data_IF_415177047973
#
_entry.id   IF_415177047973
#
_cell.length_a   1.000
_cell.length_b   1.000
_cell.length_c   1.000
_cell.angle_alpha   90.00
_cell.angle_beta   90.00
_cell.angle_gamma   90.00
#
_symmetry.space_group_name_H-M   'P 1'
#
loop_
_entity.id
_entity.type
_entity.pdbx_description
1 polymer ?
#
# COMPACT_ATOMS: atom_id res chain seq x y z
N UNK A 1 20.31 14.83 -10.03
CA UNK A 1 20.97 13.76 -10.09
C UNK A 1 20.67 12.65 -11.13
N UNK A 2 21.28 12.24 -11.66
CA UNK A 2 21.81 11.30 -12.83
C UNK A 2 22.60 9.82 -12.32
N UNK A 3 21.88 8.83 -12.33
CA UNK A 3 22.39 7.63 -11.75
C UNK A 3 21.99 6.61 -13.01
N UNK A 4 23.10 5.83 -13.31
CA UNK A 4 23.57 4.70 -14.99
C UNK A 4 23.30 3.78 -14.38
N UNK A 5 22.79 2.60 -14.63
CA UNK A 5 23.05 1.30 -14.08
C UNK A 5 23.35 0.65 -15.61
N UNK A 6 24.69 -0.09 -15.42
CA UNK A 6 25.66 -1.00 -16.21
C UNK A 6 24.71 -2.06 -16.52
N UNK A 7 24.92 -2.53 -17.65
CA UNK A 7 24.33 -4.52 -17.75
C UNK A 7 23.33 -4.83 -16.55
N UNK A 8 22.50 -4.32 -16.06
CA UNK A 8 21.47 -4.51 -15.39
C UNK A 8 20.69 -5.47 -16.22
N UNK A 9 19.92 -6.83 -15.76
CA UNK A 9 19.16 -7.46 -16.19
C UNK A 9 17.65 -6.88 -15.83
N UNK A 10 16.87 -6.42 -17.34
CA UNK A 10 15.74 -6.00 -17.52
C UNK A 10 14.96 -6.91 -18.73
N UNK A 11 13.60 -7.10 -18.02
CA UNK A 11 12.65 -7.96 -19.03
C UNK A 11 13.67 -9.01 -20.26
N UNK A 12 14.40 -9.77 -18.93
CA UNK A 12 15.40 -11.07 -19.41
C UNK A 12 16.43 -10.65 -20.41
N UNK A 13 16.69 -9.14 -20.60
CA UNK A 13 17.87 -8.46 -21.73
C UNK A 13 18.98 -7.92 -20.36
N UNK A 14 20.10 -7.97 -20.68
CA UNK A 14 21.24 -7.29 -20.46
C UNK A 14 20.84 -5.74 -21.19
N UNK A 15 20.87 -5.01 -20.09
CA UNK A 15 20.70 -3.39 -20.73
C UNK A 15 21.55 -1.87 -19.55
N UNK A 16 21.69 -0.98 -20.10
CA UNK A 16 22.01 0.56 -19.72
C UNK A 16 20.73 0.79 -19.26
N UNK A 17 20.32 1.19 -17.68
CA UNK A 17 19.29 2.23 -17.24
C UNK A 17 19.62 3.41 -16.54
N UNK A 18 19.20 4.49 -17.54
CA UNK A 18 19.88 6.02 -16.94
C UNK A 18 18.54 6.23 -16.21
N UNK A 19 18.42 6.53 -14.77
CA UNK A 19 17.93 7.27 -13.96
C UNK A 19 17.94 8.59 -13.82
N UNK A 20 16.99 10.33 -14.59
CA UNK A 20 17.81 11.06 -14.34
C UNK A 20 15.78 11.91 -14.40
N UNK A 21 16.34 12.99 -13.58
CA UNK A 21 15.06 14.11 -12.92
C UNK A 21 13.75 13.23 -12.81
N UNK A 22 14.05 12.24 -11.68
CA UNK A 22 13.41 11.12 -11.03
C UNK A 22 12.71 10.18 -11.93
N UNK A 23 12.39 9.97 -13.34
CA UNK A 23 12.49 9.65 -14.55
C UNK A 23 13.19 8.23 -14.82
N UNK A 24 12.81 7.00 -15.40
CA UNK A 24 13.84 6.42 -16.49
C UNK A 24 14.00 6.96 -18.11
N UNK A 25 15.03 6.67 -17.96
CA UNK A 25 15.40 7.03 -19.64
C UNK A 25 15.85 5.23 -20.13
N UNK A 26 15.62 4.96 -21.27
CA UNK A 26 15.91 3.33 -21.63
C UNK A 26 16.50 3.61 -23.05
N UNK A 27 15.78 4.21 -23.99
CA UNK A 27 16.15 4.60 -25.02
C UNK A 27 17.61 5.17 -25.21
N UNK A 28 18.49 4.86 -26.26
CA UNK A 28 19.17 5.50 -26.58
C UNK A 28 20.59 5.38 -25.22
N UNK A 29 20.32 4.66 -24.03
CA UNK A 29 21.08 4.83 -23.03
C UNK A 29 22.18 3.70 -23.25
N UNK A 30 23.62 4.24 -22.88
CA UNK A 30 24.84 3.33 -23.44
C UNK A 30 25.73 3.46 -21.74
N UNK A 31 26.89 2.40 -21.97
CA UNK A 31 27.46 2.67 -20.80
C UNK A 31 28.67 3.74 -20.81
N UNK A 32 28.35 4.77 -21.81
CA UNK A 32 29.25 5.32 -22.09
C UNK A 32 28.37 6.78 -21.63
N UNK A 33 27.12 6.56 -21.44
CA UNK A 33 26.18 7.54 -21.13
C UNK A 33 26.46 8.65 -19.59
N UNK A 34 26.52 9.72 -19.91
CA UNK A 34 27.41 10.58 -18.92
C UNK A 34 26.50 10.48 -17.49
N UNK A 35 26.50 10.70 -16.22
CA UNK A 35 25.96 10.67 -15.24
C UNK A 35 26.77 10.77 -14.16
N UNK A 36 25.99 11.28 -13.06
CA UNK A 36 26.86 11.53 -11.74
C UNK A 36 27.22 10.50 -10.56
N UNK A 37 26.41 9.51 -11.42
CA UNK A 37 26.53 7.99 -10.03
C UNK A 37 26.81 7.13 -11.36
N UNK A 38 27.36 6.00 -11.46
CA UNK A 38 27.44 4.96 -12.49
C UNK A 38 27.70 3.44 -11.59
N UNK A 39 26.76 2.60 -11.33
CA UNK A 39 27.17 1.52 -10.91
C UNK A 39 26.68 0.15 -11.59
N UNK A 40 27.50 -0.45 -11.73
CA UNK A 40 27.85 -1.87 -12.15
C UNK A 40 27.13 -3.08 -11.75
N UNK A 41 26.48 -3.04 -12.35
CA UNK A 41 25.07 -3.73 -12.39
C UNK A 41 24.67 -5.47 -12.81
N UNK A 42 26.10 -5.90 -13.37
CA UNK A 42 26.54 -7.35 -13.80
C UNK A 42 25.43 -7.82 -13.02
N UNK A 43 24.99 -8.93 -13.22
CA UNK A 43 24.62 -10.21 -12.17
C UNK A 43 23.18 -9.62 -10.98
N UNK A 44 22.91 -8.02 -11.52
CA UNK A 44 21.35 -7.80 -10.64
C UNK A 44 20.45 -7.87 -11.54
N UNK A 45 19.01 -8.14 -11.03
CA UNK A 45 17.88 -7.60 -12.10
C UNK A 45 17.25 -6.26 -11.24
N UNK A 46 16.51 -5.17 -12.24
CA UNK A 46 15.84 -4.52 -11.85
C UNK A 46 14.29 -4.82 -12.14
N UNK A 47 13.65 -4.67 -10.41
CA UNK A 47 12.31 -4.84 -10.53
C UNK A 47 11.75 -3.36 -10.29
N UNK A 48 10.50 -3.18 -10.41
CA UNK A 48 9.03 -2.00 -9.93
C UNK A 48 9.69 -2.66 -8.53
N UNK A 49 9.43 -0.54 -7.63
CA UNK A 49 9.17 -1.04 -6.26
C UNK A 49 8.54 -1.14 -5.75
N UNK A 50 7.67 -0.96 -4.53
CA UNK A 50 6.26 -1.34 -3.56
C UNK A 50 5.64 0.08 -3.01
N UNK A 51 4.30 -0.19 -3.84
CA UNK A 51 3.44 0.78 -2.94
C UNK A 51 2.06 -0.05 -2.69
N UNK A 52 2.69 0.16 -1.03
CA UNK A 52 2.06 -0.49 -0.08
C UNK A 52 0.59 0.78 -0.05
N UNK A 53 -0.60 0.06 0.13
CA UNK A 53 -1.89 1.08 -0.14
C UNK A 53 -2.49 0.96 1.00
N UNK A 54 -2.40 0.25 1.63
CA UNK A 54 -2.81 0.29 3.08
C UNK A 54 -2.13 -0.49 4.32
N UNK A 55 -2.25 0.96 5.55
CA UNK A 55 -0.82 0.31 6.48
C UNK A 55 -1.56 1.69 7.52
N UNK A 56 -0.94 1.23 8.72
CA UNK A 56 -1.22 1.53 10.12
C UNK A 56 0.32 2.16 10.79
N UNK A 57 1.34 2.88 10.54
CA UNK A 57 2.87 3.24 9.92
C UNK A 57 3.03 2.30 11.61
N UNK A 58 2.65 3.90 12.36
CA UNK A 58 3.21 3.72 14.03
C UNK A 58 2.63 2.30 15.08
N UNK A 59 1.86 1.52 14.24
CA UNK A 59 1.59 0.45 14.88
C UNK A 59 2.96 -0.67 15.25
N UNK A 60 3.93 -0.25 14.26
CA UNK A 60 5.15 -0.72 14.23
C UNK A 60 5.14 -1.23 15.97
N UNK A 61 4.93 -0.65 16.84
CA UNK A 61 5.36 -0.28 17.81
C UNK A 61 4.30 -1.59 19.21
N UNK A 62 3.37 -2.27 17.82
CA UNK A 62 2.88 -3.04 18.37
C UNK A 62 2.78 -4.44 17.99
N UNK A 63 4.16 -4.78 17.43
CA UNK A 63 4.18 -5.84 16.78
C UNK A 63 4.54 -7.15 17.70
N UNK A 64 3.65 -8.52 17.40
CA UNK A 64 3.42 -9.13 18.07
C UNK A 64 2.72 -9.09 19.39
N UNK A 65 2.31 -7.98 19.58
CA UNK A 65 1.06 -7.69 20.97
C UNK A 65 -0.27 -8.24 20.36
N UNK A 66 -1.35 -8.72 21.37
CA UNK A 66 -2.26 -9.09 21.15
C UNK A 66 -2.50 -9.72 19.99
N UNK A 67 -1.99 -11.34 19.61
CA UNK A 67 -2.16 -12.05 19.20
C UNK A 67 -2.83 -13.14 19.13
N UNK A 68 -3.48 -13.26 18.14
CA UNK A 68 -4.51 -15.13 18.31
C UNK A 68 -5.80 -14.65 18.93
N UNK A 69 -6.63 -14.10 18.22
CA UNK A 69 -7.34 -13.21 18.76
C UNK A 69 -8.81 -12.74 17.51
N UNK A 70 -10.16 -12.94 18.41
CA UNK A 70 -11.17 -12.17 17.09
C UNK A 70 -10.79 -11.05 16.75
N UNK A 71 -11.05 -10.25 15.99
CA UNK A 71 -10.76 -8.73 15.50
C UNK A 71 -11.63 -7.38 16.40
N UNK A 72 -12.68 -7.60 16.78
CA UNK A 72 -13.48 -7.34 17.57
C UNK A 72 -13.06 -7.43 19.31
N UNK A 73 -12.71 -8.27 19.56
CA UNK A 73 -11.94 -8.21 20.92
C UNK A 73 -10.65 -8.07 20.81
N UNK A 74 -9.68 -7.48 19.85
CA UNK A 74 -8.17 -7.39 19.51
C UNK A 74 -8.66 -6.07 19.87
N UNK A 75 -9.49 -5.63 19.04
CA UNK A 75 -9.73 -3.92 18.65
C UNK A 75 -10.15 -3.13 20.07
N UNK A 76 -10.93 -3.71 20.65
CA UNK A 76 -11.76 -2.81 22.03
C UNK A 76 -10.90 -3.32 23.12
N UNK A 77 -10.37 -4.27 23.57
CA UNK A 77 -9.98 -4.86 24.78
C UNK A 77 -8.44 -4.60 24.56
N UNK A 78 -7.72 -4.43 23.62
CA UNK A 78 -6.22 -4.62 23.93
C UNK A 78 -5.72 -2.90 22.82
N UNK A 79 -6.32 -2.81 21.49
CA UNK A 79 -5.84 -2.07 20.34
C UNK A 79 -5.73 -0.44 20.89
N UNK A 80 -6.99 -0.26 20.99
CA UNK A 80 -7.73 1.16 21.45
C UNK A 80 -7.23 1.64 22.50
N UNK A 81 -7.26 0.53 23.93
CA UNK A 81 -6.54 0.93 25.27
C UNK A 81 -5.46 1.16 25.59
N UNK A 82 -4.34 0.55 24.49
CA UNK A 82 -3.26 0.87 24.03
C UNK A 82 -2.74 2.49 23.74
N UNK A 83 -3.63 2.38 22.06
CA UNK A 83 -3.32 3.57 21.37
C UNK A 83 -3.51 5.06 22.44
N UNK A 84 -4.84 4.92 23.29
CA UNK A 84 -5.35 5.83 23.80
C UNK A 84 -3.87 6.39 24.60
N UNK A 85 -3.48 5.86 25.29
CA UNK A 85 -2.14 6.43 26.13
C UNK A 85 -0.64 6.60 25.11
N UNK A 86 -0.88 6.37 23.93
CA UNK A 86 0.16 6.51 22.90
C UNK A 86 0.55 8.51 22.95
N UNK A 87 1.71 8.73 22.80
CA UNK A 87 1.71 9.97 22.60
C UNK A 87 2.69 10.75 21.56
N UNK A 88 2.14 11.90 20.65
CA UNK A 88 3.39 11.96 19.74
C UNK A 88 4.65 11.29 19.35
N UNK A 89 5.67 11.45 20.40
CA UNK A 89 6.94 10.55 20.23
C UNK A 89 7.05 9.22 20.18
N UNK A 90 5.95 8.96 20.35
CA UNK A 90 5.53 7.43 20.22
C UNK A 90 4.98 7.05 18.83
N UNK A 91 4.12 7.94 17.99
CA UNK A 91 3.78 7.95 16.96
C UNK A 91 5.01 7.86 16.15
N UNK A 92 6.52 9.30 16.53
CA UNK A 92 7.16 9.33 15.14
C UNK A 92 8.29 8.39 15.50
N UNK A 93 8.25 7.34 16.63
CA UNK A 93 9.45 6.37 16.90
C UNK A 93 8.62 5.01 16.31
N UNK A 94 7.10 4.84 16.30
CA UNK A 94 6.78 3.86 15.44
C UNK A 94 6.41 4.11 14.17
N UNK A 95 6.25 5.19 13.37
CA UNK A 95 6.92 5.08 12.13
C UNK A 95 8.44 5.39 11.78
N UNK A 96 8.95 6.21 12.85
CA UNK A 96 10.23 5.58 11.82
C UNK A 96 10.77 4.27 12.00
N UNK A 97 10.19 3.35 12.95
CA UNK A 97 10.65 2.13 12.69
C UNK A 97 9.35 1.30 11.29
N UNK A 98 8.28 2.13 11.09
CA UNK A 98 7.22 1.16 9.82
C UNK A 98 8.32 1.82 8.43
N UNK A 99 9.01 2.86 8.29
CA UNK A 99 9.33 3.72 7.27
C UNK A 99 10.52 3.17 6.99
N UNK A 100 11.68 3.00 7.84
CA UNK A 100 12.66 1.76 7.73
C UNK A 100 12.31 0.66 7.47
N UNK A 101 11.52 -0.28 7.84
CA UNK A 101 11.53 -1.76 7.59
C UNK A 101 10.64 -1.48 5.83
N UNK A 102 10.15 -0.79 5.67
CA UNK A 102 9.45 -0.42 4.40
C UNK A 102 10.28 -0.52 3.26
N UNK A 103 11.11 0.74 3.82
CA UNK A 103 12.22 1.21 2.33
C UNK A 103 13.29 -0.12 2.24
N UNK A 104 13.44 -0.84 3.51
CA UNK A 104 14.38 -2.03 3.44
C UNK A 104 14.36 -3.26 2.98
N UNK A 105 12.97 -3.03 2.49
CA UNK A 105 11.75 -4.26 2.18
C UNK A 105 11.07 -4.21 0.73
N UNK A 106 12.18 -2.57 0.36
CA UNK A 106 11.15 -2.34 -1.04
C UNK A 106 10.24 -1.56 -1.37
N UNK A 107 9.65 -1.18 -0.06
CA UNK A 107 8.70 -0.13 -0.16
C UNK A 107 9.20 1.24 -0.38
N UNK A 108 8.16 1.92 -1.35
CA UNK A 108 9.32 3.51 -1.82
C UNK A 108 7.71 4.85 -1.65
N UNK A 109 6.43 4.05 -1.66
CA UNK A 109 5.04 4.75 -1.29
C UNK A 109 4.37 4.12 -0.39
N UNK A 110 4.07 4.53 0.53
CA UNK A 110 2.91 4.27 1.45
C UNK A 110 1.27 4.48 2.06
N UNK A 111 0.15 4.02 1.95
CA UNK A 111 -1.06 4.88 2.14
C UNK A 111 -0.75 4.61 3.92
N UNK A 112 -1.39 5.64 4.85
CA UNK A 112 -1.17 5.21 6.20
C UNK A 112 -2.61 5.79 6.56
N UNK A 113 -2.87 5.50 7.72
CA UNK A 113 -4.36 5.82 8.52
C UNK A 113 -3.88 5.32 9.81
N UNK A 114 -3.55 6.63 10.20
CA UNK A 114 -3.06 6.87 11.66
C UNK A 114 -3.25 8.15 12.48
N UNK A 115 -3.15 8.21 13.68
CA UNK A 115 -2.95 9.37 14.74
C UNK A 115 -2.02 10.19 14.33
N UNK A 116 -1.59 11.83 14.70
CA UNK A 116 -0.53 12.55 14.94
C UNK A 116 0.39 12.20 13.85
N UNK A 117 -0.36 12.84 12.59
CA UNK A 117 0.24 12.63 11.17
C UNK A 117 1.24 13.54 11.04
N UNK A 118 1.33 14.59 11.44
CA UNK A 118 2.76 15.22 11.62
C UNK A 118 4.50 14.20 12.01
N UNK A 119 3.93 13.47 12.75
CA UNK A 119 5.08 12.77 13.18
C UNK A 119 5.57 11.74 11.97
N UNK A 120 4.58 11.28 11.24
CA UNK A 120 4.73 10.38 10.60
C UNK A 120 5.20 10.93 9.11
N UNK A 121 4.83 12.38 9.00
CA UNK A 121 5.27 13.13 7.70
C UNK A 121 6.64 13.28 7.70
N UNK A 122 7.46 13.91 9.23
CA UNK A 122 8.43 14.13 9.37
C UNK A 122 9.68 12.86 8.87
N UNK A 123 8.68 11.97 9.31
CA UNK A 123 10.14 10.23 8.99
C UNK A 123 9.52 10.04 7.56
N UNK A 124 8.76 10.38 7.12
CA UNK A 124 8.64 9.99 4.99
C UNK A 124 9.69 11.77 4.47
N UNK A 125 9.81 12.26 5.12
CA UNK A 125 10.57 13.72 4.49
C UNK A 125 11.86 12.98 4.75
N UNK A 126 12.07 12.87 5.85
CA UNK A 126 13.66 12.44 6.04
C UNK A 126 13.59 10.88 5.77
N UNK A 127 13.67 10.30 5.36
CA UNK A 127 13.87 8.91 4.48
C UNK A 127 13.85 9.06 2.67
N UNK A 128 13.12 9.86 2.21
CA UNK A 128 13.16 10.62 1.10
C UNK A 128 12.22 9.61 0.29
N UNK A 129 11.36 8.86 0.81
CA UNK A 129 10.15 8.24 -0.32
C UNK A 129 9.30 9.12 -0.20
N UNK A 130 8.18 8.74 -0.59
CA UNK A 130 6.52 9.05 -0.76
C UNK A 130 5.77 8.39 0.09
N UNK A 131 4.57 9.54 0.56
CA UNK A 131 3.48 8.65 1.04
C UNK A 131 2.21 9.58 0.98
N UNK A 132 1.01 8.71 1.05
CA UNK A 132 -0.01 9.47 1.16
C UNK A 132 -0.69 9.33 2.96
N UNK A 133 -1.23 10.81 3.33
CA UNK A 133 -1.27 10.75 4.95
C UNK A 133 -2.81 10.92 5.13
N UNK A 134 -3.18 9.70 5.43
CA UNK A 134 -4.78 9.55 6.22
C UNK A 134 -5.51 10.82 7.27
N UNK A 135 -6.02 11.41 6.96
CA UNK A 135 -7.00 12.01 7.46
C UNK A 135 -7.69 11.50 8.35
N UNK A 136 -7.31 9.94 9.26
CA UNK A 136 -8.81 10.04 9.96
C UNK A 136 -10.02 10.22 10.66
N UNK A 137 -10.57 9.79 10.48
CA UNK A 137 -12.33 10.30 11.10
C UNK A 137 -13.14 9.26 11.31
N UNK A 138 -13.76 9.35 13.05
CA UNK A 138 -14.19 8.74 13.57
C UNK A 138 -15.41 9.21 14.55
N UNK A 139 -16.43 8.36 14.86
CA UNK A 139 -17.88 9.44 15.13
C UNK A 139 -17.49 9.09 16.67
N UNK A 140 -16.17 9.03 17.77
CA UNK A 140 -15.62 9.61 18.93
C UNK A 140 -14.96 10.33 18.83
N UNK A 141 -14.77 11.60 17.15
CA UNK A 141 -14.10 11.97 16.99
C UNK A 141 -14.73 13.47 17.76
N UNK A 142 -14.49 14.01 18.65
CA UNK A 142 -15.26 15.55 19.16
C UNK A 142 -15.21 16.33 17.28
N UNK A 143 -16.65 17.95 18.10
CA UNK A 143 -16.64 18.53 16.60
C UNK A 143 -15.54 19.44 16.23
N UNK A 144 -14.71 20.10 17.53
CA UNK A 144 -13.60 20.90 17.52
C UNK A 144 -12.63 20.19 17.29
N UNK A 145 -11.91 18.71 17.26
CA UNK A 145 -11.15 17.40 16.46
C UNK A 145 -11.03 17.52 15.12
N UNK A 146 -12.74 17.91 14.86
CA UNK A 146 -13.00 17.36 12.98
C UNK A 146 -12.45 19.10 12.44
N UNK A 147 -13.55 20.08 13.13
CA UNK A 147 -12.91 21.32 12.45
C UNK A 147 -11.11 21.73 12.16
N UNK A 148 -11.06 21.52 13.26
CA UNK A 148 -9.06 21.30 13.43
C UNK A 148 -8.50 20.43 12.01
N UNK A 149 -8.89 19.32 11.65
CA UNK A 149 -8.41 18.39 11.44
C UNK A 149 -9.20 18.91 9.11
N UNK A 150 -10.35 19.83 9.07
CA UNK A 150 -10.91 20.64 8.05
C UNK A 150 -9.73 21.86 7.81
N UNK A 151 -9.60 22.54 8.73
CA UNK A 151 -8.61 23.61 8.30
C UNK A 151 -6.81 23.09 8.04
N UNK A 152 -6.71 22.15 9.05
CA UNK A 152 -5.12 21.52 8.77
C UNK A 152 -5.53 21.09 7.41
N UNK A 153 -6.35 20.28 6.69
CA UNK A 153 -6.49 19.94 5.16
C UNK A 153 -6.87 21.17 4.32
N UNK A 154 -7.28 22.20 4.70
CA UNK A 154 -7.39 23.56 3.76
C UNK A 154 -6.39 23.94 3.99
N UNK A 155 -5.11 24.49 5.01
CA UNK A 155 -4.27 25.30 4.86
C UNK A 155 -2.46 24.37 4.82
N UNK A 156 -2.65 22.37 4.27
CA UNK A 156 -1.87 22.01 3.76
C UNK A 156 -0.93 21.95 2.76
N UNK A 157 0.44 22.16 3.18
CA UNK A 157 1.12 22.33 2.02
C UNK A 157 2.21 21.59 1.52
N UNK A 158 2.36 20.83 1.17
CA UNK A 158 3.38 19.75 1.34
C UNK A 158 4.92 20.55 1.30
N UNK A 159 5.62 20.08 2.45
CA UNK A 159 6.95 20.47 2.63
C UNK A 159 8.36 20.01 1.63
N UNK A 160 7.68 18.61 1.37
CA UNK A 160 8.66 17.57 0.30
C UNK A 160 8.81 17.72 -1.25
N UNK A 161 7.81 19.01 -1.54
CA UNK A 161 7.95 19.16 -2.69
C UNK A 161 7.21 17.94 -3.85
N UNK A 162 6.19 17.89 -3.27
CA UNK A 162 5.66 16.63 -3.94
C UNK A 162 5.37 15.22 -3.90
N UNK A 163 5.98 14.83 -2.40
CA UNK A 163 6.31 13.61 -2.66
C UNK A 163 5.28 13.14 -1.58
N UNK A 164 5.00 14.05 -0.40
CA UNK A 164 3.10 13.89 0.05
C UNK A 164 2.03 14.47 0.10
N UNK A 165 1.07 13.54 -0.34
CA UNK A 165 -0.25 13.83 0.07
C UNK A 165 -0.85 13.31 0.83
N UNK A 166 -2.26 14.72 1.37
CA UNK A 166 -3.00 14.03 2.25
C UNK A 166 -4.23 13.12 1.72
N UNK A 167 -4.82 12.06 2.70
CA UNK A 167 -5.91 11.47 2.02
C UNK A 167 -7.05 11.53 3.18
N UNK A 168 -8.10 11.80 3.24
CA UNK A 168 -9.67 11.66 3.84
C UNK A 168 -10.00 10.58 4.45
N UNK A 169 -9.63 9.78 5.37
CA UNK A 169 -9.94 8.09 6.20
C UNK A 169 -10.80 7.98 6.96
N UNK A 170 -11.97 8.21 6.45
CA UNK A 170 -12.88 7.62 7.79
C UNK A 170 -12.39 6.10 7.44
N UNK A 171 -12.29 5.64 8.76
CA UNK A 171 -12.07 4.16 9.66
C UNK A 171 -13.13 2.80 9.30
N UNK A 172 -14.19 3.25 9.36
CA UNK A 172 -14.71 1.82 8.71
C UNK A 172 -16.29 2.79 8.72
N UNK A 173 -17.68 2.21 8.24
CA UNK A 173 -19.24 2.09 8.47
C UNK A 173 -19.21 2.02 9.90
N UNK A 174 -18.68 0.74 10.69
CA UNK A 174 -19.21 0.93 12.27
C UNK A 174 -18.61 1.57 13.36
N UNK A 175 -17.83 2.72 12.92
CA UNK A 175 -17.07 3.50 13.28
C UNK A 175 -17.75 5.25 13.10
N UNK A 176 -18.35 4.88 11.87
CA UNK A 176 -18.76 6.60 11.40
C UNK A 176 -19.81 6.67 10.50
N UNK A 177 -20.68 6.84 11.01
CA UNK A 177 -21.75 7.41 10.79
C UNK A 177 -22.05 7.50 9.55
N UNK A 178 -23.70 7.77 8.92
CA UNK A 178 -23.52 8.24 7.75
C UNK A 178 -23.35 9.75 7.30
N UNK A 179 -23.81 10.83 8.01
CA UNK A 179 -23.54 12.33 7.78
C UNK A 179 -22.07 12.26 8.17
N UNK A 180 -21.35 11.66 8.98
CA UNK A 180 -19.53 11.78 8.53
C UNK A 180 -19.05 11.25 7.22
N UNK A 181 -19.42 9.98 6.77
CA UNK A 181 -19.18 9.68 5.73
C UNK A 181 -19.16 10.45 4.58
N UNK A 182 -20.23 11.12 4.72
CA UNK A 182 -20.92 12.13 3.21
C UNK A 182 -19.97 13.43 3.69
N UNK A 183 -19.57 13.78 4.57
CA UNK A 183 -18.67 15.11 5.00
C UNK A 183 -17.31 14.47 4.26
N UNK A 184 -16.52 13.36 4.56
CA UNK A 184 -15.18 13.02 4.56
C UNK A 184 -15.75 13.25 2.81
N UNK A 185 -16.57 12.32 2.15
CA UNK A 185 -16.73 12.24 0.64
C UNK A 185 -16.64 13.84 -0.16
N UNK A 186 -17.64 14.69 0.57
CA UNK A 186 -17.67 15.89 0.33
C UNK A 186 -16.16 16.58 0.46
N UNK A 187 -15.40 16.66 1.53
CA UNK A 187 -14.34 17.20 2.01
C UNK A 187 -13.05 16.59 1.06
N UNK A 188 -13.23 15.17 0.46
CA UNK A 188 -12.07 14.64 -0.25
C UNK A 188 -12.26 15.28 -1.41
N UNK A 189 -13.86 15.32 -2.52
CA UNK A 189 -13.59 15.38 -3.56
C UNK A 189 -13.34 16.73 -3.82
N UNK A 190 -13.67 17.63 -2.65
CA UNK A 190 -13.85 19.65 -2.68
C UNK A 190 -12.30 19.75 -2.81
N UNK A 191 -11.83 19.00 -2.48
CA UNK A 191 -9.84 18.98 -2.28
C UNK A 191 -9.27 18.24 -3.28
N UNK A 192 -9.71 17.67 -4.05
CA UNK A 192 -9.25 16.92 -4.91
C UNK A 192 -8.34 15.46 -4.87
N UNK A 193 -8.70 15.01 -3.26
CA UNK A 193 -7.91 14.23 -2.54
C UNK A 193 -8.74 12.35 -2.51
N UNK A 194 -7.73 11.71 -2.03
CA UNK A 194 -8.18 10.33 -2.13
C UNK A 194 -8.86 10.00 -1.07
N UNK A 195 -10.12 8.87 -0.66
CA UNK A 195 -10.83 8.40 0.42
C UNK A 195 -10.41 7.04 0.59
N UNK A 196 -10.06 6.92 2.17
CA UNK A 196 -9.65 5.43 2.24
C UNK A 196 -10.73 5.06 3.09
N UNK A 197 -11.13 3.72 3.36
CA UNK A 197 -11.94 3.17 4.22
C UNK A 197 -11.88 1.48 4.42
N UNK A 198 -11.55 0.80 5.55
CA UNK A 198 -12.27 -0.30 5.80
C UNK A 198 -13.43 -0.92 5.67
N UNK A 199 -13.55 -1.92 4.05
CA UNK A 199 -14.48 -1.91 3.95
C UNK A 199 -14.72 -3.95 3.65
N UNK A 200 -16.21 -4.14 4.12
CA UNK A 200 -16.20 -5.73 4.38
C UNK A 200 -15.42 -6.41 4.46
N UNK A 201 -14.61 -6.36 5.51
CA UNK A 201 -13.36 -7.30 6.13
C UNK A 201 -13.59 -8.54 7.08
N UNK A 202 -14.50 -8.66 7.61
CA UNK A 202 -15.46 -9.45 8.63
C UNK A 202 -16.99 -10.11 8.13
N UNK A 203 -17.18 -11.18 8.62
CA UNK A 203 -18.70 -11.46 8.00
C UNK A 203 -19.57 -10.79 9.19
N UNK A 204 -18.98 -10.85 10.35
CA UNK A 204 -20.06 -9.78 11.29
C UNK A 204 -20.17 -8.32 11.13
N UNK A 205 -19.42 -7.39 10.45
CA UNK A 205 -19.30 -6.03 9.87
C UNK A 205 -20.47 -5.88 8.83
N UNK A 206 -20.71 -7.55 7.74
CA UNK A 206 -21.32 -7.22 7.10
C UNK A 206 -22.79 -7.81 7.21
N UNK A 207 -22.87 -8.55 8.18
CA UNK A 207 -24.46 -9.16 9.40
C UNK A 207 -25.01 -7.74 10.43
N UNK A 208 -23.71 -6.80 10.48
CA UNK A 208 -24.05 -5.98 11.64
C UNK A 208 -24.70 -4.63 10.24
N UNK A 209 -24.07 -4.10 9.51
CA UNK A 209 -24.51 -3.70 8.15
C UNK A 209 -26.29 -4.21 7.47
N UNK A 210 -26.38 -5.25 7.74
CA UNK A 210 -27.66 -5.95 7.33
C UNK A 210 -28.36 -5.36 8.32
N UNK A 211 -28.64 -5.42 9.59
CA UNK A 211 -29.18 -5.68 10.86
C UNK A 211 -29.22 -3.72 10.48
N UNK A 212 -28.74 -2.85 10.87
CA UNK A 212 -28.49 -1.91 11.00
C UNK A 212 -29.42 -0.96 9.52
N UNK A 213 -28.69 -1.48 8.18
CA UNK A 213 -29.38 -0.28 7.45
C UNK A 213 -30.18 -1.19 6.08
N UNK A 214 -30.78 -2.63 6.64
CA UNK A 214 -30.97 -3.43 5.71
C UNK A 214 -30.50 -3.90 4.11
N UNK A 215 -28.93 -4.03 4.08
CA UNK A 215 -28.22 -4.16 3.09
C UNK A 215 -26.65 -4.40 3.37
N UNK A 216 -26.03 -4.65 2.52
CA UNK A 216 -24.59 -4.88 2.84
C UNK A 216 -23.90 -3.90 2.48
N UNK A 217 -22.60 -3.71 3.50
CA UNK A 217 -21.49 -2.69 3.35
C UNK A 217 -21.07 -1.79 1.55
N UNK A 218 -21.14 -2.44 0.72
CA UNK A 218 -20.80 -1.65 -0.68
C UNK A 218 -21.75 -1.50 -1.61
N UNK A 219 -23.36 -1.88 -0.90
CA UNK A 219 -24.60 -1.19 -1.25
C UNK A 219 -25.02 -0.29 -0.16
N UNK A 220 -24.80 0.08 0.75
CA UNK A 220 -25.03 0.84 1.58
C UNK A 220 -24.11 2.26 1.39
N UNK A 221 -22.69 1.90 1.39
CA UNK A 221 -21.70 2.82 0.50
C UNK A 221 -21.72 3.44 -0.66
N UNK A 222 -22.48 2.73 -1.80
CA UNK A 222 -22.98 3.39 -3.09
C UNK A 222 -24.28 4.15 -2.88
N UNK A 223 -25.15 3.63 -2.02
CA UNK A 223 -26.43 4.22 -2.01
C UNK A 223 -26.76 5.71 -1.04
N UNK A 224 -25.19 5.82 -0.49
CA UNK A 224 -24.88 7.17 -0.20
C UNK A 224 -24.33 7.90 -0.83
N UNK A 225 -23.69 7.22 -2.01
CA UNK A 225 -22.89 8.58 -3.08
C UNK A 225 -21.25 8.36 -2.36
N UNK A 226 -21.10 7.69 -1.43
CA UNK A 226 -19.20 7.33 -1.34
C UNK A 226 -18.67 6.94 -2.11
N UNK A 227 -18.98 5.92 -2.38
CA UNK A 227 -17.73 5.26 -3.72
C UNK A 227 -17.70 5.55 -5.14
N UNK A 228 -16.50 5.60 -5.38
CA UNK A 228 -15.70 6.58 -6.66
C UNK A 228 -14.85 6.26 -6.54
N UNK A 229 -13.84 6.62 -8.04
CA UNK A 229 -12.65 6.48 -8.96
C UNK A 229 -11.53 7.12 -7.77
N UNK A 230 -11.79 7.87 -6.70
CA UNK A 230 -11.17 8.51 -5.32
C UNK A 230 -11.19 7.92 -4.46
N UNK A 231 -11.83 6.07 -4.05
CA UNK A 231 -12.04 5.83 -3.34
C UNK A 231 -10.75 4.64 -3.21
N UNK A 232 -9.97 4.29 -2.28
CA UNK A 232 -9.42 3.13 -1.93
C UNK A 232 -9.68 2.31 -0.55
N UNK A 233 -10.39 0.71 -0.95
CA UNK A 233 -11.29 0.26 -0.13
C UNK A 233 -10.02 -1.11 0.42
N UNK A 234 -9.53 -0.86 1.59
CA UNK A 234 -9.25 -2.16 2.46
C UNK A 234 -9.97 -3.83 3.02
N UNK A 235 -9.67 -4.22 2.55
CA UNK A 235 -10.04 -5.62 2.78
C UNK A 235 -10.75 -6.30 1.49
N UNK A 236 -12.47 -5.75 1.35
CA UNK A 236 -13.11 -6.59 0.75
C UNK A 236 -13.13 -8.11 0.52
N UNK A 237 -13.28 -8.64 1.61
CA UNK A 237 -13.01 -10.23 1.96
C UNK A 237 -14.24 -10.55 1.87
N UNK A 238 -15.59 -9.87 2.57
CA UNK A 238 -16.87 -10.26 2.64
C UNK A 238 -17.54 -9.50 1.42
N UNK A 239 -17.72 -9.57 -0.20
CA UNK A 239 -18.10 -9.35 -1.12
C UNK A 239 -18.79 -10.09 -1.94
N UNK A 240 -19.88 -10.00 -2.57
CA UNK A 240 -20.71 -11.22 -3.52
C UNK A 240 -20.87 -10.36 -4.75
N UNK A 241 -20.66 -10.86 -5.93
CA UNK A 241 -20.61 -10.61 -6.76
C UNK A 241 -21.25 -9.57 -7.43
N UNK A 242 -22.31 -9.23 -7.06
CA UNK A 242 -23.09 -8.47 -7.67
C UNK A 242 -22.25 -7.13 -7.27
N UNK A 243 -21.14 -6.96 -5.50
CA UNK A 243 -21.30 -6.05 -5.04
C UNK A 243 -19.78 -5.87 -6.04
N UNK A 244 -19.10 -6.83 -6.27
CA UNK A 244 -17.69 -6.92 -7.10
C UNK A 244 -17.93 -5.78 -8.32
N UNK A 245 -19.18 -6.10 -9.34
CA UNK A 245 -19.47 -5.14 -10.46
C UNK A 245 -19.37 -3.58 -10.16
N UNK A 246 -20.30 -3.75 -8.52
CA UNK A 246 -20.20 -2.07 -8.17
C UNK A 246 -19.40 -1.66 -8.04
N UNK A 247 -17.97 -2.50 -7.45
CA UNK A 247 -17.01 -1.55 -6.90
C UNK A 247 -16.00 -1.08 -8.25
N UNK A 248 -16.10 -1.92 -9.44
CA UNK A 248 -15.62 -2.23 -10.84
C UNK A 248 -16.49 -0.37 -11.43
N UNK A 249 -17.48 -0.66 -11.46
CA UNK A 249 -18.20 0.56 -11.80
C UNK A 249 -17.97 1.62 -11.39
N UNK A 250 -17.76 1.57 -10.02
CA UNK A 250 -17.34 2.91 -9.85
C UNK A 250 -16.07 3.16 -9.70
N UNK A 251 -15.27 2.51 -9.93
CA UNK A 251 -13.67 2.46 -10.36
C UNK A 251 -12.87 2.75 -8.93
N UNK A 252 -13.26 1.93 -7.68
CA UNK A 252 -12.89 1.94 -6.52
C UNK A 252 -11.52 0.76 -6.60
N UNK A 253 -10.31 1.02 -5.98
CA UNK A 253 -9.31 0.74 -5.70
C UNK A 253 -9.62 -0.19 -4.88
N UNK A 254 -9.03 -1.55 -4.70
CA UNK A 254 -9.08 -2.24 -3.38
C UNK A 254 -7.80 -3.10 -3.01
N UNK A 255 -7.35 -2.81 -1.72
CA UNK A 255 -6.23 -2.87 -1.72
C UNK A 255 -6.32 -3.83 -0.34
N UNK A 256 -5.73 -5.10 -0.96
CA UNK A 256 -6.19 -6.57 -0.17
C UNK A 256 -4.62 -6.65 0.65
N UNK A 257 -5.23 -7.14 1.74
CA UNK A 257 -4.45 -7.68 3.14
C UNK A 257 -4.31 -8.80 3.00
N UNK A 258 -3.68 -9.59 2.77
CA UNK A 258 -3.92 -11.13 2.67
C UNK A 258 -3.02 -11.84 3.72
N UNK A 259 -1.65 -10.89 4.51
CA UNK A 259 -1.43 -11.33 5.84
C UNK A 259 -1.82 -11.30 6.71
N UNK A 260 -3.02 -9.79 7.37
CA UNK A 260 -3.56 -9.60 7.43
C UNK A 260 -4.61 -9.90 7.96
N UNK A 261 -5.41 -10.40 7.35
CA UNK A 261 -7.21 -11.02 6.99
C UNK A 261 -6.65 -12.55 7.29
N UNK A 262 -5.49 -13.33 7.21
CA UNK A 262 -5.11 -14.41 7.46
C UNK A 262 -4.91 -14.21 9.24
N UNK A 263 -3.96 -13.55 9.79
CA UNK A 263 -3.89 -13.63 10.94
C UNK A 263 -4.87 -13.15 11.63
N UNK A 264 -5.56 -12.09 11.29
CA UNK A 264 -6.78 -11.98 12.07
C UNK A 264 -8.67 -13.20 11.89
N UNK A 265 -8.21 -13.83 11.13
CA UNK A 265 -9.18 -14.76 10.69
C UNK A 265 -10.41 -14.02 9.94
N UNK A 266 -10.13 -13.42 9.54
CA UNK A 266 -11.13 -12.30 8.63
C UNK A 266 -11.55 -13.05 7.43
N UNK A 267 -10.95 -14.09 7.10
CA UNK A 267 -11.49 -14.68 6.13
C UNK A 267 -10.71 -15.00 4.81
N UNK A 268 -10.89 -16.00 3.77
CA UNK A 268 -10.96 -16.03 2.25
C UNK A 268 -10.77 -14.75 1.17
N UNK A 269 -9.87 -13.83 0.72
CA UNK A 269 -10.31 -12.89 -0.40
C UNK A 269 -10.76 -13.76 -1.69
N UNK A 270 -12.17 -13.35 -1.97
CA UNK A 270 -12.42 -13.68 -3.51
C UNK A 270 -11.45 -13.69 -4.58
N UNK A 271 -10.50 -13.92 -4.73
CA UNK A 271 -10.28 -14.10 -6.02
C UNK A 271 -10.92 -14.30 -7.38
N UNK A 272 -11.37 -14.99 -7.73
CA UNK A 272 -12.20 -15.41 -8.85
C UNK A 272 -13.42 -14.04 -9.26
N UNK A 273 -13.68 -13.89 -8.47
CA UNK A 273 -14.86 -12.56 -8.77
C UNK A 273 -14.29 -11.32 -8.52
N UNK A 274 -13.36 -10.90 -7.95
CA UNK A 274 -12.58 -10.21 -7.73
C UNK A 274 -11.79 -9.50 -8.81
N UNK A 275 -10.71 -10.59 -9.86
CA UNK A 275 -10.43 -10.72 -10.86
C UNK A 275 -11.67 -10.52 -12.18
N UNK A 276 -12.42 -11.73 -12.23
CA UNK A 276 -13.19 -11.43 -13.30
C UNK A 276 -14.30 -10.32 -13.10
N UNK A 277 -14.62 -9.12 -12.37
CA UNK A 277 -15.12 -8.05 -12.49
C UNK A 277 -14.71 -7.19 -13.09
N UNK A 278 -12.71 -7.32 -13.05
CA UNK A 278 -11.84 -5.93 -13.87
C UNK A 278 -11.80 -4.91 -12.72
N UNK A 279 -12.37 -5.15 -10.99
CA UNK A 279 -11.86 -4.15 -10.17
C UNK A 279 -10.22 -4.10 -10.32
N UNK A 280 -9.60 -2.42 -9.92
CA UNK A 280 -8.31 -2.05 -9.80
C UNK A 280 -8.12 -3.03 -8.14
N UNK A 281 -7.17 -3.74 -8.71
CA UNK A 281 -6.18 -4.59 -7.35
C UNK A 281 -5.19 -3.89 -6.60
N UNK A 282 -4.69 -3.67 -5.60
CA UNK A 282 -3.83 -3.06 -4.93
C UNK A 282 -3.09 -4.03 -3.81
N UNK A 283 -2.12 -4.14 -3.02
CA UNK A 283 -1.73 -5.06 -2.19
C UNK A 283 -1.58 -3.96 -1.14
N UNK A 284 -1.89 -4.25 0.28
CA UNK A 284 -2.07 -3.60 1.62
C UNK A 284 -0.87 -4.26 2.86
N UNK A 285 -0.07 -3.88 3.60
CA UNK A 285 0.61 -4.61 4.40
C UNK A 285 -0.76 -4.63 5.96
N UNK A 286 -1.23 -3.76 5.35
CA UNK A 286 -1.67 -3.45 6.93
C UNK A 286 -0.89 -2.99 8.16
N UNK A 287 -1.28 -2.70 9.06
CA UNK A 287 -0.15 -2.23 10.42
C UNK A 287 0.12 -3.46 11.05
N UNK A 288 1.85 -3.61 12.09
CA UNK A 288 2.71 -4.41 12.56
C UNK A 288 1.51 -5.27 13.82
N UNK A 289 0.26 -4.80 13.61
CA UNK A 289 -0.42 -5.27 15.23
C UNK A 289 -1.22 -6.50 14.88
N UNK A 290 -1.55 -6.39 13.10
CA UNK A 290 -2.64 -7.29 12.51
C UNK A 290 -1.38 -8.13 11.58
N UNK A 291 -0.57 -7.72 11.60
CA UNK A 291 0.28 -8.49 10.17
C UNK A 291 1.83 -8.95 10.89
N UNK A 292 2.40 -8.51 12.14
CA UNK A 292 3.61 -8.60 12.33
C UNK A 292 5.33 -7.99 11.69
N UNK A 293 4.64 -7.65 10.10
CA UNK A 293 5.40 -7.18 9.46
C UNK A 293 5.00 -6.03 8.24
N UNK A 294 5.66 -5.05 7.48
CA UNK A 294 5.50 -4.61 6.37
C UNK A 294 6.28 -4.71 5.19
N UNK A 295 6.05 -6.12 4.61
CA UNK A 295 7.22 -6.30 3.93
C UNK A 295 6.11 -6.84 2.64
N UNK A 296 5.97 -5.62 1.88
CA UNK A 296 4.62 -6.32 0.27
C UNK A 296 5.52 -7.16 -0.29
N UNK A 297 6.72 -8.14 -0.13
CA UNK A 297 7.36 -8.90 -1.00
C UNK A 297 5.97 -10.26 -0.59
N UNK A 298 6.18 -10.35 0.69
CA UNK A 298 5.45 -11.36 1.73
C UNK A 298 3.99 -11.22 1.63
N UNK A 299 3.27 -9.84 1.00
CA UNK A 299 2.29 -10.07 0.43
C UNK A 299 2.01 -10.22 -0.44
N UNK A 300 2.78 -10.07 -1.51
CA UNK A 300 2.56 -10.69 -2.92
C UNK A 300 3.16 -12.22 -2.84
N UNK A 301 3.81 -13.10 -2.06
CA UNK A 301 3.36 -14.25 -1.75
C UNK A 301 2.54 -15.07 -1.45
N UNK A 302 1.84 -14.25 -0.50
CA UNK A 302 0.15 -14.73 0.19
C UNK A 302 -1.02 -14.79 -0.35
N UNK A 303 -0.80 -13.59 -1.26
CA UNK A 303 -2.08 -13.36 -2.41
C UNK A 303 -1.83 -13.99 -3.14
N UNK A 304 -0.59 -14.83 -4.28
CA UNK A 304 -0.39 -15.39 -5.18
C UNK A 304 -0.93 -17.24 -4.34
N UNK A 305 -0.20 -17.15 -3.35
CA UNK A 305 -0.48 -18.89 -2.71
C UNK A 305 -2.48 -18.87 -2.45
N UNK A 306 -2.63 -18.00 -2.00
CA UNK A 306 -4.44 -17.82 -1.11
C UNK A 306 -5.05 -17.83 -2.33
N UNK A 307 -4.71 -17.04 -3.43
CA UNK A 307 -5.58 -17.31 -4.79
C UNK A 307 -5.75 -18.66 -5.58
N UNK A 308 -4.68 -19.62 -5.43
CA UNK A 308 -4.57 -21.00 -6.12
C UNK A 308 -4.74 -22.06 -4.97
N UNK A 309 -5.23 -21.33 -3.68
CA UNK A 309 -5.92 -22.11 -2.43
C UNK A 309 -6.99 -23.33 -2.87
N UNK A 310 -7.73 -22.69 -3.73
CA UNK A 310 -9.17 -23.42 -3.89
C UNK A 310 -8.97 -23.99 -5.77
N UNK A 311 -8.06 -24.11 -6.26
CA UNK A 311 -8.30 -24.88 -7.01
C UNK A 311 -7.29 -24.61 -8.45
N UNK A 312 -7.98 -23.04 -9.31
CA UNK A 312 -6.83 -22.95 -10.55
C UNK A 312 -5.55 -22.64 -10.08
N UNK A 313 -4.54 -23.36 -10.34
CA UNK A 313 -3.12 -23.02 -9.87
C UNK A 313 -2.76 -21.85 -11.35
N UNK A 314 -3.59 -21.51 -11.85
CA UNK A 314 -3.11 -20.56 -13.12
C UNK A 314 -3.53 -19.35 -12.90
N UNK A 315 -4.69 -19.15 -11.91
CA UNK A 315 -4.74 -17.83 -11.24
C UNK A 315 -4.16 -17.08 -10.62
N UNK A 316 -4.06 -15.38 -10.40
CA UNK A 316 -2.55 -14.61 -10.00
C UNK A 316 -1.54 -14.69 -9.98
N UNK A 317 -0.95 -15.13 -11.19
CA UNK A 317 0.60 -15.27 -11.23
C UNK A 317 1.53 -14.54 -10.77
N UNK A 318 2.66 -14.81 -10.91
CA UNK A 318 3.53 -14.05 -9.67
C UNK A 318 3.75 -12.63 -10.81
N UNK A 319 3.79 -12.83 -11.59
CA UNK A 319 3.80 -11.36 -12.26
C UNK A 319 2.39 -10.55 -12.38
N UNK A 320 0.98 -11.09 -11.80
CA UNK A 320 0.30 -10.24 -12.08
C UNK A 320 0.05 -9.73 -10.68
N UNK A 321 0.61 -10.46 -9.41
CA UNK A 321 0.64 -10.08 -8.04
C UNK A 321 1.55 -9.02 -8.04
N UNK A 322 2.94 -9.30 -8.66
CA UNK A 322 3.81 -8.06 -8.69
C UNK A 322 3.06 -7.15 -9.15
N UNK A 323 2.53 -6.98 -9.86
CA UNK A 323 1.71 -5.62 -10.86
C UNK A 323 0.73 -5.20 -9.80
N UNK A 324 -0.11 -5.99 -9.27
CA UNK A 324 -0.98 -5.63 -7.71
C UNK A 324 0.07 -4.85 -6.80
N UNK A 325 0.88 -5.22 -6.43
CA UNK A 325 2.21 -4.49 -5.61
C UNK A 325 2.44 -3.40 -5.95
N UNK A 326 2.78 -2.73 -7.20
CA UNK A 326 3.76 -1.65 -8.18
C UNK A 326 2.54 -0.74 -8.57
N UNK A 327 2.37 -1.34 -10.19
CA UNK A 327 1.29 -0.37 -10.65
C UNK A 327 0.03 -0.52 -10.07
N UNK A 328 -0.88 -1.63 -9.51
CA UNK A 328 -1.84 -1.24 -9.27
C UNK A 328 -1.78 -0.29 -7.90
N UNK A 329 -0.89 -0.44 -6.93
CA UNK A 329 -0.78 1.19 -6.05
C UNK A 329 -0.22 2.24 -6.88
N UNK A 330 0.33 2.52 -7.53
CA UNK A 330 1.23 3.73 -8.33
C UNK A 330 -0.46 4.20 -9.17
N UNK A 331 -1.16 3.98 -9.72
CA UNK A 331 -2.33 3.83 -10.32
C UNK A 331 -3.56 4.34 -9.20
N UNK A 332 -3.51 3.56 -8.06
CA UNK A 332 -4.41 4.12 -7.36
C UNK A 332 -4.15 5.46 -6.73
N UNK A 333 -3.24 6.02 -6.98
CA UNK A 333 -2.71 7.13 -5.96
C UNK A 333 -2.47 8.29 -7.33
N UNK A 334 -2.20 7.94 -8.69
CA UNK A 334 -2.40 8.50 -9.69
C UNK A 334 -0.90 9.04 -10.09
N UNK A 335 0.32 8.06 -9.29
CA UNK A 335 1.44 8.25 -9.53
C UNK A 335 2.13 7.27 -11.51
N UNK A 336 2.68 8.41 -11.93
CA UNK A 336 2.75 7.74 -13.11
C UNK A 336 4.17 6.96 -12.84
N UNK A 337 4.12 5.63 -12.17
CA UNK A 337 5.34 4.99 -11.93
C UNK A 337 4.54 3.18 -11.83
N UNK A 338 5.41 2.27 -10.69
CA UNK A 338 4.75 1.69 -10.53
C UNK A 338 5.32 -0.14 -11.62
N UNK A 339 6.39 1.09 -12.66
CA UNK A 339 6.72 0.32 -14.01
C UNK A 339 8.31 0.43 -14.18
N UNK A 340 8.62 -0.25 -15.11
CA UNK A 340 10.09 0.33 -15.16
C UNK A 340 9.97 0.27 -16.77
N UNK A 341 9.49 1.76 -17.66
CA UNK A 341 9.27 1.90 -18.61
C UNK A 341 9.88 3.53 -18.86
N UNK A 342 10.01 3.68 -20.40
CA UNK A 342 10.90 4.87 -21.00
C UNK A 342 9.75 6.31 -20.33
N UNK A 343 10.52 7.00 -19.60
CA UNK A 343 9.86 7.85 -19.04
C UNK A 343 8.93 8.25 -17.63
N UNK A 344 8.62 6.89 -16.92
CA UNK A 344 8.00 6.66 -15.95
C UNK A 344 8.63 7.05 -15.00
N UNK A 345 8.07 7.37 -13.74
CA UNK A 345 8.79 7.45 -12.45
C UNK A 345 10.26 6.73 -11.62
N UNK A 346 10.88 6.89 -11.71
CA UNK A 346 12.13 6.40 -11.28
C UNK A 346 12.11 5.29 -9.97
N UNK A 347 11.21 4.46 -9.60
CA UNK A 347 10.75 3.54 -8.46
C UNK A 347 11.70 2.21 -8.65
N UNK A 348 12.46 1.48 -8.53
CA UNK A 348 13.43 0.79 -8.66
C UNK A 348 13.82 -0.25 -7.32
N UNK A 349 13.93 -1.08 -7.51
CA UNK A 349 14.73 -2.52 -6.32
C UNK A 349 15.42 -2.79 -7.25
N UNK A 350 16.68 -2.78 -7.23
CA UNK A 350 18.40 -3.60 -7.35
C UNK A 350 18.23 -4.78 -6.77
N UNK A 351 18.11 -6.43 -7.63
CA UNK A 351 18.06 -7.53 -6.95
C UNK A 351 19.26 -8.15 -7.17
N UNK A 352 20.04 -8.53 -6.27
CA UNK A 352 21.27 -9.07 -6.19
C UNK A 352 20.76 -11.18 -6.81
N UNK A 353 21.17 -11.72 -7.47
CA UNK A 353 20.82 -12.72 -8.36
C UNK A 353 21.98 -13.43 -7.94
N UNK A 354 22.78 -12.94 -7.30
CA UNK A 354 23.51 -13.94 -6.43
C UNK A 354 22.95 -14.42 -5.24
N UNK A 355 21.65 -13.78 -4.43
CA UNK A 355 21.40 -14.27 -3.32
C UNK A 355 20.87 -15.31 -3.20
N UNK A 356 21.16 -16.34 -1.81
CA UNK A 356 20.80 -17.85 -1.97
C UNK A 356 19.68 -18.12 -2.19
N UNK A 357 18.38 -17.74 -1.98
CA UNK A 357 16.91 -18.01 -2.38
C UNK A 357 17.01 -17.10 -4.25
N UNK A 358 17.41 -16.51 -4.69
CA UNK A 358 17.71 -16.36 -6.22
C UNK A 358 18.23 -17.32 -7.08
N UNK A 359 18.47 -18.50 -6.25
CA UNK A 359 19.47 -19.12 -7.52
C UNK A 359 18.70 -20.62 -6.71
N UNK A 360 18.64 -21.57 -7.90
CA UNK A 360 18.85 -21.05 -9.39
C UNK A 360 17.95 -20.08 -9.78
N UNK A 361 18.31 -19.31 -10.87
CA UNK A 361 17.42 -18.09 -11.57
C UNK A 361 16.70 -18.41 -12.71
N UNK A 362 15.81 -18.80 -13.01
CA UNK A 362 14.85 -19.30 -14.08
C UNK A 362 14.28 -18.49 -14.43
N UNK A 363 13.78 -17.56 -13.70
CA UNK A 363 12.46 -16.52 -13.56
C UNK A 363 12.92 -15.79 -12.25
N UNK A 364 13.12 -14.29 -12.85
CA UNK A 364 13.53 -13.29 -11.73
C UNK A 364 11.93 -12.99 -10.92
N UNK A 365 11.33 -12.87 -11.74
CA UNK A 365 9.45 -12.66 -11.12
C UNK A 365 8.97 -13.27 -9.83
N UNK A 366 9.15 -14.78 -10.64
CA UNK A 366 8.94 -15.90 -10.10
C UNK A 366 9.83 -16.08 -8.55
N UNK A 367 11.21 -16.49 -8.76
CA UNK A 367 11.60 -16.17 -7.60
C UNK A 367 11.43 -15.23 -6.44
N UNK A 368 11.48 -13.95 -7.08
CA UNK A 368 11.45 -13.08 -6.21
C UNK A 368 9.88 -12.71 -5.24
N UNK A 369 8.51 -13.42 -5.94
CA UNK A 369 7.44 -13.55 -4.89
C UNK A 369 7.66 -14.96 -4.42
N UNK A 370 8.02 -15.88 -5.12
CA UNK A 370 7.76 -17.18 -4.68
C UNK A 370 9.21 -17.67 -3.56
N UNK A 371 10.34 -16.91 -3.83
CA UNK A 371 11.51 -18.06 -3.00
C UNK A 371 12.25 -16.64 -2.08
N UNK A 372 12.56 -15.53 -2.69
CA UNK A 372 14.11 -14.22 -2.33
C UNK A 372 12.98 -14.29 -1.02
N UNK A 373 13.62 -12.64 -0.50
CA UNK A 373 13.57 -12.47 0.83
C UNK A 373 14.10 -10.92 0.72
N UNK A 374 14.06 -9.87 1.54
CA UNK A 374 14.66 -8.89 1.53
C UNK A 374 16.04 -8.72 1.42
N UNK A 375 16.50 -10.15 1.45
CA UNK A 375 18.29 -10.10 1.29
C UNK A 375 18.78 -10.26 0.61
N UNK A 376 17.90 -10.05 -0.93
CA UNK A 376 17.82 -10.29 -2.17
C UNK A 376 18.42 -8.30 -2.80
N UNK A 377 18.04 -7.49 -1.87
CA UNK A 377 17.86 -6.35 -2.41
C UNK A 377 19.34 -6.10 -1.56
N UNK A 378 19.62 -5.46 -2.79
CA UNK A 378 20.97 -4.55 -3.10
C UNK A 378 20.55 -2.82 -2.58
N UNK A 379 19.60 -2.38 -3.68
CA UNK A 379 19.51 -0.80 -3.29
C UNK A 379 17.88 -0.83 -3.75
N UNK A 380 17.61 0.34 -3.61
CA UNK A 380 16.35 0.33 -3.68
C UNK A 380 16.27 2.06 -3.91
N UNK A 381 15.42 2.90 -4.98
CA UNK A 381 15.41 3.82 -5.57
C UNK A 381 14.16 4.58 -5.59
N UNK A 382 14.07 5.63 -5.12
CA UNK A 382 13.37 6.76 -5.13
C UNK A 382 12.72 7.39 -6.04
N UNK A 383 12.28 8.01 -7.00
CA UNK A 383 12.51 9.12 -8.05
C UNK A 383 14.04 8.85 -8.50
N UNK A 384 14.70 7.85 -8.72
CA UNK A 384 15.92 7.82 -9.35
C UNK A 384 17.14 8.26 -8.22
N UNK A 385 16.56 8.58 -6.68
CA UNK A 385 17.52 8.39 -5.84
C UNK A 385 17.52 7.17 -4.56
N UNK A 386 18.49 6.94 -4.61
CA UNK A 386 18.69 5.97 -3.58
C UNK A 386 18.40 5.91 -2.11
N UNK A 387 17.38 5.05 -1.94
CA UNK A 387 17.02 5.25 -0.58
C UNK A 387 17.07 4.40 0.27
N UNK A 388 17.83 3.28 -0.19
CA UNK A 388 18.22 2.31 0.70
C UNK A 388 19.62 1.44 0.09
N UNK A 389 20.73 1.39 0.50
CA UNK A 389 21.60 0.13 0.20
C UNK A 389 21.77 -1.04 1.37
N UNK A 390 22.59 -1.94 1.06
CA UNK A 390 22.47 -3.05 1.89
C UNK A 390 23.99 -3.15 1.94
#
# INVERSE_FOLDING_TARGET
MRTLLKNVLLDSEKRCVLMENGRFTLEGVTEESSADEVIEAEGFALVPAFYNTHTHAAMSLLRGYANDMPLQTWLQDYIWPYEDKLTSADIRRGSALAVSEMVSTGSVFFNDMYFDIEETIDEVDKAGIRAAIGITIMDNHPLALLEEKKRFLNEWKDPTGGRISLVVAPHAIYTVGEERLKMAADLARRNGLKLHIHLSETQTEVDDCHKEHGTTPVRYLDSIGFLGPDVIAAHCVHIDREEWDILAERGVTVAHCPCSNMKLGSGRFPYEMAIASGVRISLGTDGCSSNDNLDMREECKFAALLAKLVGDPTIAPAEEVLKWATRGGAEAFGIDGGVIAEGKVADAILLDLHARKMQPCFNVVSNWVYSADSSAIARVFCEGRTVFTR
#
